data_IF_878484332848
#
_entry.id   IF_878484332848
#
_cell.length_a   1.000
_cell.length_b   1.000
_cell.length_c   1.000
_cell.angle_alpha   90.00
_cell.angle_beta   90.00
_cell.angle_gamma   90.00
#
_symmetry.space_group_name_H-M   'P 1'
#
loop_
_entity.id
_entity.type
_entity.pdbx_description
1 polymer ?
#
# COMPACT_ATOMS: atom_id res chain seq x y z
N UNK A 1 9.82 -16.12 -6.17
CA UNK A 1 9.85 -16.32 -7.80
C UNK A 1 9.84 -15.70 -8.92
N UNK A 2 8.31 -14.68 -8.75
CA UNK A 2 8.04 -14.04 -9.47
C UNK A 2 9.21 -12.83 -9.90
N UNK A 3 9.73 -12.05 -8.82
CA UNK A 3 11.09 -10.89 -8.78
C UNK A 3 12.03 -11.73 -10.06
N UNK A 4 12.29 -13.22 -9.71
CA UNK A 4 13.30 -13.92 -9.88
C UNK A 4 13.09 -13.96 -11.90
N UNK A 5 11.85 -14.26 -12.24
CA UNK A 5 11.49 -14.07 -13.27
C UNK A 5 11.38 -13.31 -13.96
N UNK A 6 10.78 -11.88 -13.61
CA UNK A 6 10.97 -10.90 -13.49
C UNK A 6 12.40 -9.98 -14.34
N UNK A 7 13.34 -9.76 -13.32
CA UNK A 7 14.31 -9.91 -13.27
C UNK A 7 15.55 -10.26 -14.11
N UNK A 8 15.20 -11.73 -14.20
CA UNK A 8 15.40 -12.71 -15.55
C UNK A 8 14.96 -12.30 -16.95
N UNK A 9 14.50 -11.78 -16.62
CA UNK A 9 12.70 -11.12 -18.55
C UNK A 9 13.74 -9.75 -18.20
N UNK A 10 14.00 -8.81 -17.64
CA UNK A 10 14.51 -7.97 -17.60
C UNK A 10 15.86 -7.30 -18.59
N UNK A 11 16.88 -8.13 -17.91
CA UNK A 11 18.19 -8.74 -18.13
C UNK A 11 19.30 -9.08 -19.04
N UNK A 12 18.06 -10.65 -19.12
CA UNK A 12 19.04 -11.89 -20.12
C UNK A 12 19.11 -10.86 -21.56
N UNK A 13 19.84 -11.46 -22.14
CA UNK A 13 20.28 -11.23 -23.59
C UNK A 13 20.14 -12.83 -24.33
N UNK A 14 20.51 -13.90 -23.56
CA UNK A 14 20.10 -15.24 -23.82
C UNK A 14 19.05 -16.26 -24.52
N UNK A 15 18.64 -16.52 -25.27
CA UNK A 15 17.24 -16.75 -25.48
C UNK A 15 16.48 -18.04 -24.95
N UNK A 16 17.64 -19.04 -24.27
CA UNK A 16 17.27 -19.91 -23.29
C UNK A 16 17.03 -19.59 -22.01
N UNK A 17 17.72 -18.59 -21.69
CA UNK A 17 17.41 -17.80 -20.09
C UNK A 17 15.95 -17.13 -20.80
N UNK A 18 16.39 -16.14 -21.23
CA UNK A 18 14.25 -15.55 -21.77
C UNK A 18 13.35 -16.57 -21.67
N UNK A 19 13.61 -17.99 -22.01
CA UNK A 19 12.70 -18.92 -21.91
C UNK A 19 12.26 -19.55 -21.11
N UNK A 20 13.51 -19.71 -20.14
CA UNK A 20 13.42 -20.04 -18.63
C UNK A 20 12.57 -19.14 -17.92
N UNK A 21 13.06 -18.30 -18.08
CA UNK A 21 12.15 -16.88 -16.53
C UNK A 21 10.88 -16.73 -17.47
N UNK A 22 10.49 -17.17 -18.70
CA UNK A 22 9.01 -17.31 -19.11
C UNK A 22 8.43 -18.06 -18.44
N UNK A 23 8.98 -19.55 -18.83
CA UNK A 23 8.51 -20.83 -17.64
C UNK A 23 8.48 -20.76 -16.36
N UNK A 24 9.49 -20.07 -15.60
CA UNK A 24 9.31 -19.86 -14.44
C UNK A 24 8.50 -19.07 -13.87
N UNK A 25 7.67 -17.73 -14.68
CA UNK A 25 6.81 -16.53 -14.68
C UNK A 25 5.52 -17.52 -14.75
N UNK A 26 5.09 -18.16 -15.66
CA UNK A 26 3.64 -19.13 -15.80
C UNK A 26 3.82 -20.07 -14.82
N UNK A 27 4.78 -20.65 -14.48
CA UNK A 27 4.86 -21.34 -13.21
C UNK A 27 3.99 -21.14 -12.00
N UNK A 28 4.59 -19.41 -11.36
CA UNK A 28 4.42 -18.89 -10.68
C UNK A 28 3.01 -18.40 -11.07
N UNK A 29 2.42 -17.93 -12.02
CA UNK A 29 1.39 -17.51 -12.12
C UNK A 29 0.05 -18.73 -11.91
N UNK A 30 0.25 -19.84 -11.77
CA UNK A 30 -0.57 -20.42 -11.87
C UNK A 30 -0.52 -21.25 -10.28
N UNK A 31 0.28 -21.39 -9.59
CA UNK A 31 0.46 -21.95 -8.64
C UNK A 31 -0.37 -20.21 -7.55
N UNK A 32 0.51 -19.10 -8.11
CA UNK A 32 -0.77 -18.30 -7.26
C UNK A 32 -2.65 -18.03 -7.63
N UNK A 33 -2.85 -18.51 -9.18
CA UNK A 33 -4.43 -18.85 -9.05
C UNK A 33 -4.35 -19.83 -8.51
N UNK A 34 -4.54 -21.21 -8.27
CA UNK A 34 -4.87 -21.89 -7.58
C UNK A 34 -5.07 -21.68 -6.12
N UNK A 35 -3.93 -20.39 -5.34
CA UNK A 35 -3.83 -20.51 -4.05
C UNK A 35 -4.79 -19.17 -3.91
N UNK A 36 -5.19 -18.35 -4.73
CA UNK A 36 -6.06 -17.39 -4.44
C UNK A 36 -7.44 -17.22 -4.79
N UNK A 37 -7.44 -18.51 -5.85
CA UNK A 37 -8.97 -18.60 -6.50
C UNK A 37 -9.59 -17.55 -7.47
N UNK A 38 -7.96 -17.33 -7.90
CA UNK A 38 -7.92 -16.19 -9.38
C UNK A 38 -8.46 -17.36 -10.65
N UNK A 39 -8.71 -16.34 -11.78
CA UNK A 39 -8.39 -16.99 -13.11
C UNK A 39 -7.01 -16.83 -13.52
N UNK A 40 -6.22 -18.17 -14.04
CA UNK A 40 -4.74 -17.93 -14.50
C UNK A 40 -4.36 -16.93 -15.29
N UNK A 41 -5.51 -16.36 -16.36
CA UNK A 41 -4.79 -15.49 -17.26
C UNK A 41 -5.25 -14.27 -16.69
N UNK A 42 -5.82 -13.68 -15.78
CA UNK A 42 -5.69 -12.54 -15.04
C UNK A 42 -4.55 -12.56 -14.19
N UNK A 43 -4.15 -13.82 -13.83
CA UNK A 43 -2.86 -13.10 -12.78
C UNK A 43 -1.62 -13.43 -14.09
N UNK A 44 -1.62 -14.19 -14.76
CA UNK A 44 -0.55 -14.02 -16.27
C UNK A 44 -0.57 -12.53 -16.33
N UNK A 45 -1.31 -11.61 -16.82
CA UNK A 45 -1.81 -10.13 -16.96
C UNK A 45 -0.92 -9.27 -16.26
N UNK A 46 -1.30 -9.46 -15.17
CA UNK A 46 -0.91 -8.65 -13.83
C UNK A 46 0.93 -9.40 -14.06
N UNK A 47 1.33 -10.16 -14.04
CA UNK A 47 2.67 -10.15 -13.61
C UNK A 47 3.27 -9.92 -14.90
N UNK A 48 2.87 -9.82 -16.19
CA UNK A 48 3.23 -9.51 -17.62
C UNK A 48 3.43 -7.85 -17.48
N UNK A 49 2.71 -7.13 -16.81
CA UNK A 49 2.53 -5.82 -16.72
C UNK A 49 3.86 -5.09 -15.93
N UNK A 50 4.51 -6.11 -14.89
CA UNK A 50 5.46 -6.27 -14.21
C UNK A 50 6.98 -6.27 -14.88
N UNK A 51 7.48 -5.05 -15.03
CA UNK A 51 8.72 -5.26 -15.97
C UNK A 51 10.06 -4.41 -15.54
N UNK A 52 10.90 -4.64 -15.91
CA UNK A 52 12.30 -4.21 -15.18
C UNK A 52 12.96 -5.18 -13.71
N UNK A 53 13.70 -4.45 -13.42
CA UNK A 53 14.14 -4.44 -12.02
C UNK A 53 13.04 -4.96 -10.68
N UNK A 54 13.02 -5.89 -10.50
CA UNK A 54 12.02 -6.03 -9.32
C UNK A 54 12.57 -6.04 -8.10
N UNK A 55 11.38 -4.41 -7.91
CA UNK A 55 11.65 -4.09 -6.51
C UNK A 55 10.20 -4.06 -5.32
N UNK A 56 10.12 -4.05 -4.39
CA UNK A 56 9.25 -3.86 -3.30
C UNK A 56 8.36 -2.36 -3.73
N UNK A 57 7.05 -2.35 -4.06
CA UNK A 57 6.19 -1.48 -4.04
C UNK A 57 6.28 -0.41 -2.98
N UNK A 58 5.81 0.84 -2.80
CA UNK A 58 5.89 1.40 -1.40
C UNK A 58 4.54 2.38 -1.07
N UNK A 59 4.47 1.92 0.23
CA UNK A 59 2.75 2.56 0.40
C UNK A 59 3.86 3.48 1.88
N UNK A 60 2.52 5.02 1.93
CA UNK A 60 2.66 5.64 2.56
C UNK A 60 2.09 6.31 3.68
N UNK A 61 2.09 6.07 5.05
CA UNK A 61 1.15 6.01 5.90
C UNK A 61 1.22 7.59 7.43
N UNK A 62 0.40 8.82 6.80
CA UNK A 62 0.80 9.60 8.10
C UNK A 62 0.05 8.90 9.16
N UNK A 63 0.57 9.05 10.27
CA UNK A 63 -0.51 8.69 11.58
C UNK A 63 -0.13 10.00 11.92
N UNK A 64 -1.49 10.82 11.92
CA UNK A 64 -1.72 12.32 12.40
C UNK A 64 -2.49 12.35 13.92
N UNK A 65 -2.15 13.26 14.88
CA UNK A 65 -2.11 13.16 16.38
C UNK A 65 -2.58 14.56 16.44
N UNK A 66 -4.03 14.34 16.63
CA UNK A 66 -4.97 15.68 17.49
C UNK A 66 -5.12 15.55 19.00
N UNK A 67 -5.67 15.98 19.64
CA UNK A 67 -5.48 15.90 21.56
C UNK A 67 -6.02 14.66 21.60
N UNK A 68 -4.31 13.81 21.52
CA UNK A 68 -4.17 12.31 21.77
C UNK A 68 -4.85 11.38 20.91
N UNK A 69 -5.42 11.46 20.20
CA UNK A 69 -6.33 10.89 19.25
C UNK A 69 -5.79 10.81 18.09
N UNK A 70 -5.83 9.48 17.37
CA UNK A 70 -5.72 9.24 15.95
C UNK A 70 -6.28 9.64 14.86
N UNK A 71 -6.25 10.23 13.89
CA UNK A 71 -6.81 10.69 12.48
C UNK A 71 -7.11 9.60 11.68
N UNK A 72 -8.36 9.22 11.34
CA UNK A 72 -8.69 8.40 10.46
C UNK A 72 -9.64 8.67 9.20
N UNK A 73 -9.05 8.24 8.14
CA UNK A 73 -10.50 8.11 7.04
C UNK A 73 -11.15 6.84 6.57
N UNK A 74 -12.22 7.13 6.24
CA UNK A 74 -13.04 5.95 5.84
C UNK A 74 -13.04 5.74 4.51
N UNK A 75 -12.35 4.77 3.49
CA UNK A 75 -11.98 4.56 2.27
C UNK A 75 -13.67 3.93 1.65
N UNK A 76 -13.83 4.68 0.91
CA UNK A 76 -15.19 4.29 0.07
C UNK A 76 -15.28 3.19 -0.72
N UNK A 77 -13.51 3.48 -1.35
CA UNK A 77 -13.24 2.41 -2.37
C UNK A 77 -13.13 0.42 -1.68
N UNK A 78 -12.30 0.72 -0.46
CA UNK A 78 -12.10 -0.65 0.16
C UNK A 78 -13.14 -1.33 1.07
N UNK A 79 -14.34 -0.65 1.10
CA UNK A 79 -15.59 -1.14 1.50
C UNK A 79 -15.51 -0.60 2.81
N UNK A 80 -15.97 0.78 3.00
CA UNK A 80 -16.18 1.65 3.93
C UNK A 80 -14.86 1.32 5.43
N UNK A 81 -14.00 1.00 5.30
CA UNK A 81 -13.15 0.30 6.39
C UNK A 81 -12.42 2.01 6.72
N UNK A 82 -12.17 2.01 8.27
CA UNK A 82 -11.10 3.19 8.58
C UNK A 82 -9.61 2.75 8.32
N UNK A 83 -9.16 3.69 8.12
CA UNK A 83 -7.53 3.52 7.59
C UNK A 83 -6.60 4.30 8.17
N UNK A 84 -5.17 4.31 8.06
CA UNK A 84 -4.45 5.98 8.28
C UNK A 84 -4.38 6.20 7.11
N UNK A 85 -4.62 7.96 6.77
CA UNK A 85 -4.07 8.43 5.62
C UNK A 85 -2.65 8.03 4.92
N UNK A 86 -3.01 8.48 3.64
CA UNK A 86 -2.38 7.85 2.27
C UNK A 86 -2.00 6.55 1.62
N UNK A 87 -1.38 6.11 0.59
CA UNK A 87 -1.27 5.24 0.03
C UNK A 87 -0.50 4.88 -0.76
N UNK A 88 -0.34 4.47 -2.36
CA UNK A 88 0.65 4.27 -3.09
C UNK A 88 1.57 5.37 -3.33
N UNK A 89 2.80 5.52 -2.89
CA UNK A 89 3.84 6.24 -3.51
C UNK A 89 4.14 6.71 -4.87
N UNK A 90 3.32 7.74 -5.21
CA UNK A 90 3.77 8.52 -6.44
C UNK A 90 5.15 8.46 -7.09
N UNK A 91 5.20 8.31 -8.20
CA UNK A 91 6.83 9.08 -8.63
C UNK A 91 6.95 10.51 -8.89
N UNK A 92 8.47 10.83 -8.27
CA UNK A 92 8.90 12.36 -8.34
C UNK A 92 8.49 13.47 -7.57
N UNK A 93 7.70 12.46 -6.16
CA UNK A 93 7.18 12.87 -4.77
C UNK A 93 8.51 12.28 -3.84
N UNK A 94 8.97 12.98 -2.90
CA UNK A 94 9.47 12.18 -1.51
C UNK A 94 8.61 12.32 -0.81
N UNK A 95 8.54 11.07 -0.03
CA UNK A 95 7.34 10.34 0.91
C UNK A 95 7.03 11.10 1.68
N UNK A 96 7.54 12.27 2.27
CA UNK A 96 7.07 13.67 3.29
C UNK A 96 6.24 13.98 2.30
N UNK A 97 6.64 14.87 0.94
CA UNK A 97 5.61 15.66 0.38
C UNK A 97 4.40 14.56 0.37
N UNK A 98 4.38 13.33 -0.45
CA UNK A 98 3.40 12.51 -0.53
C UNK A 98 2.53 12.16 0.44
N UNK A 99 3.15 12.17 2.15
CA UNK A 99 2.04 12.12 2.54
C UNK A 99 1.62 13.34 3.39
N UNK A 100 1.85 14.56 3.30
CA UNK A 100 1.89 15.44 3.35
C UNK A 100 0.34 16.01 2.36
N UNK A 101 0.81 16.14 1.35
CA UNK A 101 -0.42 16.19 0.06
C UNK A 101 -1.55 14.56 0.44
N UNK A 102 -1.52 13.99 0.94
CA UNK A 102 -2.85 12.68 0.69
C UNK A 102 -3.57 13.15 1.88
N UNK A 103 -3.12 13.24 3.13
CA UNK A 103 -3.29 13.90 4.17
C UNK A 103 -4.28 15.08 3.95
N UNK A 104 -3.54 16.10 3.40
CA UNK A 104 -4.84 17.19 2.36
C UNK A 104 -5.60 16.98 2.25
N UNK A 105 -5.46 16.38 0.69
CA UNK A 105 -6.52 15.61 0.22
C UNK A 105 -7.58 14.63 0.55
N UNK A 106 -7.49 13.90 1.79
CA UNK A 106 -8.33 13.00 2.27
C UNK A 106 -9.39 13.02 3.48
N UNK A 107 -8.37 14.32 4.15
CA UNK A 107 -9.06 14.70 5.09
C UNK A 107 -9.29 16.11 5.35
N UNK A 108 -8.76 17.28 4.43
CA UNK A 108 -8.87 18.63 4.51
C UNK A 108 -7.52 19.25 5.59
N UNK A 109 -6.97 18.58 6.47
CA UNK A 109 -6.31 19.30 7.17
C UNK A 109 -4.42 19.20 7.06
N UNK A 110 -3.76 20.31 6.97
CA UNK A 110 -2.88 20.57 6.81
C UNK A 110 -1.69 20.38 7.63
N UNK A 111 -1.03 19.25 7.79
CA UNK A 111 0.08 18.75 8.48
C UNK A 111 1.68 18.92 8.12
N UNK A 112 2.31 19.00 9.17
CA UNK A 112 3.70 18.79 9.33
C UNK A 112 4.35 17.30 9.34
N UNK A 113 5.50 16.98 8.89
CA UNK A 113 5.64 15.44 8.91
C UNK A 113 7.14 16.04 10.59
N UNK A 114 6.87 15.38 11.56
CA UNK A 114 7.80 15.45 12.38
C UNK A 114 8.93 14.08 12.72
N UNK A 115 8.40 12.99 11.95
CA UNK A 115 9.51 12.03 11.68
C UNK A 115 8.94 10.51 11.15
N UNK A 116 10.03 10.19 10.55
CA UNK A 116 9.58 8.53 10.27
C UNK A 116 9.45 7.56 11.29
N UNK A 117 8.06 7.33 11.78
CA UNK A 117 8.01 6.45 12.97
C UNK A 117 8.39 4.85 12.95
N UNK A 118 7.96 4.70 11.66
CA UNK A 118 8.14 2.81 11.05
C UNK A 118 8.67 2.34 9.89
N UNK A 119 9.40 1.82 9.36
CA UNK A 119 9.28 0.87 8.02
C UNK A 119 9.00 -0.43 8.42
N UNK A 120 7.72 -1.04 7.71
CA UNK A 120 7.34 -2.39 7.80
C UNK A 120 7.59 -2.88 6.43
N UNK A 121 7.85 -4.30 6.39
CA UNK A 121 7.66 -5.17 5.33
C UNK A 121 6.39 -6.18 5.47
N UNK A 122 5.46 -5.33 4.74
CA UNK A 122 3.76 -5.83 4.81
C UNK A 122 3.83 -7.28 4.81
N UNK A 123 5.07 -8.16 4.31
CA UNK A 123 4.48 -9.98 4.17
C UNK A 123 4.82 -10.01 5.80
N UNK A 124 5.59 -9.56 6.84
CA UNK A 124 5.67 -9.89 8.22
C UNK A 124 4.56 -9.22 9.22
N UNK A 125 4.15 -8.47 8.86
CA UNK A 125 2.32 -8.32 9.28
C UNK A 125 1.34 -8.81 8.63
N UNK A 126 0.27 -9.61 9.55
CA UNK A 126 -0.60 -10.37 9.19
C UNK A 126 -1.25 -9.03 8.35
N UNK A 127 -1.76 -9.22 6.98
CA UNK A 127 -2.30 -8.41 6.11
C UNK A 127 -3.54 -9.67 5.44
N UNK A 128 -5.08 -9.02 5.15
CA UNK A 128 -6.25 -9.79 4.33
C UNK A 128 -6.95 -9.01 3.33
N UNK A 129 -7.11 -8.97 2.48
CA UNK A 129 -6.46 -10.17 1.75
C UNK A 129 -4.34 -9.87 1.09
N UNK A 130 -3.92 -11.29 1.30
CA UNK A 130 -2.61 -10.95 0.75
C UNK A 130 -2.31 -10.13 -0.15
N UNK A 131 -1.59 -9.39 -0.37
CA UNK A 131 -1.17 -8.76 -1.79
C UNK A 131 -0.46 -9.80 -2.62
N UNK A 132 -0.58 -9.39 -4.08
CA UNK A 132 0.31 -10.06 -5.33
C UNK A 132 2.03 -9.89 -5.49
N UNK A 133 2.16 -8.42 -4.75
CA UNK A 133 3.69 -7.53 -4.47
C UNK A 133 4.10 -7.63 -3.23
N UNK A 134 5.13 -7.54 -3.35
CA UNK A 134 5.96 -7.25 -1.88
C UNK A 134 6.02 -5.46 -1.95
N UNK A 135 5.50 -4.84 -0.78
CA UNK A 135 5.25 -3.96 -0.06
C UNK A 135 5.91 -3.58 1.24
N UNK A 136 6.32 -2.09 0.96
CA UNK A 136 6.98 -1.80 2.40
C UNK A 136 6.43 -0.83 2.65
N UNK A 137 5.99 -0.60 4.08
CA UNK A 137 4.91 0.60 4.07
C UNK A 137 6.05 1.47 5.25
N UNK A 138 5.49 2.75 5.05
CA UNK A 138 6.53 4.18 5.51
C UNK A 138 5.44 4.41 6.70
N UNK A 139 5.59 4.66 7.62
CA UNK A 139 4.73 5.05 8.60
C UNK A 139 5.05 6.84 9.57
N UNK A 140 4.92 7.63 8.80
CA UNK A 140 5.20 9.18 9.23
C UNK A 140 4.32 9.54 10.66
N UNK A 141 4.79 10.29 11.69
CA UNK A 141 4.33 10.79 12.54
C UNK A 141 3.98 12.31 11.87
N UNK A 142 2.83 12.77 12.33
CA UNK A 142 2.39 14.27 11.65
C UNK A 142 1.79 14.89 12.55
N UNK A 143 1.88 16.22 12.53
CA UNK A 143 0.90 17.43 13.59
C UNK A 143 0.11 18.27 12.52
N UNK A 144 -0.66 18.33 13.51
CA UNK A 144 -1.88 19.34 12.64
C UNK A 144 -1.16 20.67 12.59
N UNK A 145 -1.42 21.30 11.76
CA UNK A 145 -0.61 22.69 11.27
C UNK A 145 -1.73 23.92 11.31
N UNK A 146 -2.74 23.22 10.68
CA UNK A 146 -4.21 23.86 9.88
C UNK A 146 -5.36 23.36 9.28
N UNK A 147 -6.33 23.83 8.62
CA UNK A 147 -7.49 23.16 7.85
C UNK A 147 -8.32 22.67 8.98
N UNK A 148 -9.30 22.19 8.12
CA UNK A 148 -10.28 21.48 8.99
C UNK A 148 -10.74 20.28 8.68
N UNK A 149 -11.37 19.39 9.03
CA UNK A 149 -11.91 17.97 8.48
C UNK A 149 -12.92 18.24 7.63
N UNK A 150 -12.58 17.96 6.28
CA UNK A 150 -13.53 17.51 5.05
C UNK A 150 -12.67 16.34 4.53
N UNK A 151 -13.64 15.58 4.15
CA UNK A 151 -13.56 14.54 3.46
C UNK A 151 -13.38 14.66 1.82
N UNK A 152 -12.47 13.59 1.14
CA UNK A 152 -11.33 13.97 -0.46
C UNK A 152 -12.43 13.24 -1.12
N UNK A 153 -12.19 13.09 -2.58
CA UNK A 153 -12.89 11.88 -2.93
C UNK A 153 -13.25 10.86 -3.00
N UNK A 154 -11.98 10.44 -2.23
CA UNK A 154 -12.08 8.93 -2.22
C UNK A 154 -12.25 8.30 -0.68
N UNK A 155 -12.84 9.30 -0.01
CA UNK A 155 -13.08 9.21 1.56
C UNK A 155 -14.65 9.56 1.78
N UNK A 156 -14.95 8.77 2.73
CA UNK A 156 -16.65 8.84 2.62
C UNK A 156 -16.78 9.15 4.21
N UNK A 157 -15.78 9.49 5.46
CA UNK A 157 -15.54 9.91 6.34
C UNK A 157 -14.12 10.38 7.16
N UNK A 158 -14.16 11.21 7.73
CA UNK A 158 -12.99 11.58 8.77
C UNK A 158 -13.16 11.47 10.16
N UNK A 159 -12.63 10.99 10.65
CA UNK A 159 -12.94 10.84 12.64
C UNK A 159 -11.53 10.88 13.33
N UNK A 160 -11.73 11.31 14.51
CA UNK A 160 -10.05 11.30 15.57
C UNK A 160 -10.64 10.14 16.28
N UNK A 161 -9.97 9.04 16.78
CA UNK A 161 -10.22 8.13 17.48
C UNK A 161 -8.39 7.71 18.51
N UNK A 162 -9.48 8.12 20.06
CA UNK A 162 -8.95 7.45 21.00
C UNK A 162 -8.49 5.88 20.62
N UNK A 163 -6.49 5.59 21.29
CA UNK A 163 -6.37 4.31 21.27
C UNK A 163 -6.75 2.92 21.67
N UNK A 164 -7.76 3.00 22.64
CA UNK A 164 -8.47 1.93 22.77
C UNK A 164 -9.39 1.63 22.14
N UNK A 165 -9.89 2.55 20.92
CA UNK A 165 -11.16 2.16 20.05
C UNK A 165 -10.66 1.52 18.90
N UNK A 166 -9.45 2.07 18.49
CA UNK A 166 -8.95 1.18 17.56
C UNK A 166 -8.89 -0.03 17.18
N UNK A 167 -8.57 -0.94 18.19
CA UNK A 167 -9.03 -2.59 18.67
C UNK A 167 -10.16 -3.04 17.82
N UNK A 168 -11.46 -1.81 18.03
CA UNK A 168 -12.78 -1.99 17.76
C UNK A 168 -12.84 -2.05 16.20
N UNK A 169 -12.43 -0.67 15.62
CA UNK A 169 -12.20 -0.21 14.77
C UNK A 169 -11.58 -1.14 13.16
N UNK A 170 -10.26 -1.68 13.79
CA UNK A 170 -9.90 -2.52 13.26
C UNK A 170 -10.13 -3.72 13.35
N UNK A 171 -11.17 -4.79 14.38
CA UNK A 171 -11.39 -5.84 14.25
C UNK A 171 -13.13 -5.68 13.30
N UNK A 172 -13.39 -5.10 13.37
CA UNK A 172 -14.68 -4.65 12.89
C UNK A 172 -14.83 -4.17 10.99
N UNK A 173 -13.30 -4.05 10.74
CA UNK A 173 -13.46 -3.53 8.92
C UNK A 173 -12.58 -5.11 8.72
N UNK A 174 -11.50 -5.98 9.14
CA UNK A 174 -10.79 -6.33 8.82
C UNK A 174 -9.38 -6.09 8.69
N UNK A 175 -8.63 -4.86 9.44
CA UNK A 175 -7.34 -4.28 9.45
C UNK A 175 -6.47 -5.28 9.77
#
# INVERSE_FOLDING_TARGET
MQALAQTGLAFTRDPYDCERSQQLRGLVARIMSEHAGLDVRHVETLLAAETGYATPKLDVRGAVFGDGRLLMVREAVDGDRWTLLGGWADVNESPVEFVVKEVREESGFDVRVVKLAAVWDRVRHPHTPPYAFHIWELFFVCEITGGEARGGLETSGVGFFAGHNLRLICRSTGC
#
